data_IF_158779870633
#
_entry.id   IF_158779870633
#
_cell.length_a   1.000
_cell.length_b   1.000
_cell.length_c   1.000
_cell.angle_alpha   90.00
_cell.angle_beta   90.00
_cell.angle_gamma   90.00
#
_symmetry.space_group_name_H-M   'P 1'
#
loop_
_entity.id
_entity.type
_entity.pdbx_description
1 polymer ?
#
# COMPACT_ATOMS: atom_id res chain seq x y z
N UNK A 1 -0.48 -0.18 4.59
CA UNK A 1 0.77 0.32 4.84
C UNK A 1 0.84 0.90 3.23
N UNK A 2 1.75 1.71 2.53
CA UNK A 2 2.37 2.08 1.43
C UNK A 2 3.83 1.45 1.13
N UNK A 3 4.21 0.72 0.52
CA UNK A 3 5.28 0.39 0.02
C UNK A 3 5.90 1.01 -1.44
N UNK A 4 7.28 1.68 -1.61
CA UNK A 4 7.69 1.69 -2.35
C UNK A 4 8.84 0.94 -2.76
N UNK A 5 8.52 0.87 -4.06
CA UNK A 5 10.00 0.13 -4.51
C UNK A 5 10.68 1.12 -5.12
N UNK A 6 11.78 1.44 -4.63
CA UNK A 6 13.03 2.19 -4.79
C UNK A 6 13.21 1.97 -6.38
N UNK A 7 13.43 0.41 -6.62
CA UNK A 7 14.22 0.63 -7.85
C UNK A 7 13.26 0.17 -9.69
N UNK A 8 12.26 0.31 -9.62
CA UNK A 8 10.88 0.57 -10.28
C UNK A 8 10.04 1.26 -10.06
N UNK A 9 9.71 2.11 -9.56
CA UNK A 9 9.12 3.48 -9.24
C UNK A 9 7.32 2.93 -8.69
N UNK A 10 7.51 1.36 -8.27
CA UNK A 10 6.16 0.52 -8.19
C UNK A 10 6.05 0.70 -7.07
N UNK A 11 4.55 1.22 -6.46
CA UNK A 11 4.33 1.23 -5.27
C UNK A 11 3.10 -0.03 -4.95
N UNK A 12 3.32 -0.72 -3.84
CA UNK A 12 2.51 -1.71 -3.95
C UNK A 12 1.45 -1.10 -2.42
N UNK A 13 0.55 -1.17 -2.34
CA UNK A 13 -0.63 -1.20 -1.25
C UNK A 13 -0.80 -2.47 -1.22
N UNK A 14 -0.66 -2.55 0.63
CA UNK A 14 -0.26 -4.08 1.56
C UNK A 14 -0.86 -3.81 2.99
N UNK A 15 -1.13 -5.11 3.52
CA UNK A 15 -1.15 -4.89 5.37
C UNK A 15 0.13 -5.21 5.82
N UNK A 16 0.56 -4.58 6.69
CA UNK A 16 1.65 -4.68 7.42
C UNK A 16 0.82 -5.58 8.59
N UNK A 17 1.32 -7.08 9.27
CA UNK A 17 0.62 -7.16 10.14
C UNK A 17 1.78 -6.70 11.44
N UNK A 18 1.11 -6.28 12.53
CA UNK A 18 1.87 -5.68 13.71
C UNK A 18 2.30 -7.20 14.40
N UNK A 19 1.94 -8.00 14.46
CA UNK A 19 2.30 -9.14 15.57
C UNK A 19 3.31 -10.12 14.88
N UNK A 20 3.29 -9.98 13.53
CA UNK A 20 4.85 -11.05 12.95
C UNK A 20 5.52 -10.11 12.00
N UNK A 21 5.20 -8.40 12.06
CA UNK A 21 5.94 -7.63 11.05
C UNK A 21 5.83 -8.35 9.50
N UNK A 22 5.07 -9.07 9.18
CA UNK A 22 4.88 -9.82 7.68
C UNK A 22 4.30 -8.31 6.76
N UNK A 23 4.27 -8.17 5.70
CA UNK A 23 3.64 -7.30 4.79
C UNK A 23 3.24 -8.57 3.80
N UNK A 24 1.59 -8.13 3.51
CA UNK A 24 1.14 -9.26 2.60
C UNK A 24 0.98 -7.86 1.25
N UNK A 25 0.94 -8.43 0.06
CA UNK A 25 0.92 -6.87 -1.01
C UNK A 25 -0.39 -7.43 -1.28
N UNK A 26 -1.24 -6.30 -1.19
CA UNK A 26 -2.54 -6.75 -1.64
C UNK A 26 -3.16 -5.94 -3.09
N UNK A 27 -2.45 -5.21 -3.83
CA UNK A 27 -2.38 -4.24 -4.59
C UNK A 27 -1.37 -3.71 -5.50
N UNK A 28 -0.86 -3.54 -6.25
CA UNK A 28 -0.07 -3.01 -6.98
C UNK A 28 -1.12 -1.63 -7.65
N UNK A 29 -0.05 -0.10 -6.84
CA UNK A 29 -1.15 1.47 -7.30
C UNK A 29 0.22 1.68 -8.04
N UNK A 30 0.07 1.95 -9.15
CA UNK A 30 0.68 2.77 -10.58
C UNK A 30 0.48 4.28 -10.00
N UNK A 31 -1.21 4.67 -10.00
CA UNK A 31 -1.17 6.43 -9.61
C UNK A 31 -1.67 6.23 -8.45
N UNK A 32 -2.71 7.56 -8.31
CA UNK A 32 -2.84 7.98 -7.38
C UNK A 32 -4.72 7.50 -7.23
N UNK A 33 -5.33 7.40 -8.95
CA UNK A 33 -6.55 6.66 -8.66
C UNK A 33 -6.62 5.38 -8.21
N UNK A 34 -5.45 4.33 -8.53
CA UNK A 34 -6.17 3.46 -7.70
C UNK A 34 -6.02 3.46 -6.19
N UNK A 35 -4.72 3.97 -5.51
CA UNK A 35 -4.59 4.34 -4.61
C UNK A 35 -6.22 4.93 -3.90
N UNK A 36 -6.66 5.83 -4.21
CA UNK A 36 -7.84 6.49 -3.83
C UNK A 36 -9.19 5.07 -3.87
N UNK A 37 -9.18 4.54 -4.91
CA UNK A 37 -9.90 3.46 -5.15
C UNK A 37 -9.65 2.61 -4.08
N UNK A 38 -8.53 1.93 -3.94
CA UNK A 38 -7.86 1.00 -2.86
C UNK A 38 -8.25 1.62 -1.71
N UNK A 39 -8.43 2.95 -0.68
CA UNK A 39 -8.28 3.18 0.32
C UNK A 39 -9.91 3.39 0.42
N UNK A 40 -10.56 3.67 -0.69
CA UNK A 40 -12.39 3.70 -0.75
C UNK A 40 -12.53 2.29 -0.49
N UNK A 41 -12.13 1.16 -1.09
CA UNK A 41 -12.82 -0.47 -1.42
C UNK A 41 -12.37 -1.05 -0.29
N UNK A 42 -11.70 -0.31 1.07
CA UNK A 42 -10.96 -1.16 1.70
C UNK A 42 -11.47 -0.55 3.33
N UNK A 43 -11.92 0.70 3.02
CA UNK A 43 -12.56 2.02 4.16
C UNK A 43 -10.94 2.27 4.69
N UNK A 44 -10.10 2.50 4.18
CA UNK A 44 -8.82 3.31 4.46
C UNK A 44 -8.85 4.68 4.46
N UNK A 45 -8.74 5.35 6.05
CA UNK A 45 -8.98 6.46 6.08
C UNK A 45 -7.76 7.69 5.51
N UNK A 46 -6.63 6.83 6.01
CA UNK A 46 -5.31 7.21 6.18
C UNK A 46 -4.21 5.76 5.65
N UNK A 47 -3.18 6.05 4.90
CA UNK A 47 -1.99 5.12 4.73
C UNK A 47 -0.90 6.19 4.81
N UNK A 48 -0.28 4.93 5.82
CA UNK A 48 1.31 5.42 5.92
C UNK A 48 2.37 5.12 4.80
N UNK A 49 3.17 6.09 4.25
CA UNK A 49 3.93 5.34 2.93
C UNK A 49 5.27 4.79 4.22
N UNK A 50 6.21 4.07 3.73
CA UNK A 50 7.20 3.52 3.92
C UNK A 50 7.80 3.71 3.04
N UNK A 51 8.96 4.70 3.25
CA UNK A 51 10.07 4.73 1.65
C UNK A 51 11.32 4.17 2.49
#
# INVERSE_FOLDING_TARGET
MLRCSICTGEQVAGFKDKQSGAFEEITLIRNERELRDFMRLYGIKAISREY
#
